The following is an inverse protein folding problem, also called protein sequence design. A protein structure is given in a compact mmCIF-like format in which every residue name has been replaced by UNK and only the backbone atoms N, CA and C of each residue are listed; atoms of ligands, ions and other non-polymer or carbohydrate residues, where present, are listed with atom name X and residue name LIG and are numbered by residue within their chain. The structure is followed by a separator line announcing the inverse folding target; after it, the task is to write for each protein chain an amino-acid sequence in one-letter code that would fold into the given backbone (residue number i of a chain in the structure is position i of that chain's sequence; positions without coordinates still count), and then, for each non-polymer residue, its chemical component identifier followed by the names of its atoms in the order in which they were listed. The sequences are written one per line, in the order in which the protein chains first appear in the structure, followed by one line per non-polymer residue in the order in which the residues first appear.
data_IF_438415092829
#
_entry.id   IF_438415092829
#
_cell.length_a   1.000
_cell.length_b   1.000
_cell.length_c   1.000
_cell.angle_alpha   90.00
_cell.angle_beta   90.00
_cell.angle_gamma   90.00
#
_symmetry.space_group_name_H-M   'P 1'
#
loop_
_entity.id
_entity.type
_entity.pdbx_description
1 polymer ?
#
# COMPACT_ATOMS: atom_id res chain seq x y z
N UNK A 1 52.12 11.02 60.17
CA UNK A 1 52.41 9.82 60.66
C UNK A 1 51.06 9.22 59.67
N UNK A 2 51.90 8.19 59.16
CA UNK A 2 51.25 7.16 58.08
C UNK A 2 50.43 6.31 58.20
N UNK A 3 48.93 6.28 57.98
CA UNK A 3 48.24 5.37 58.68
C UNK A 3 47.24 4.98 56.31
N UNK A 4 47.75 3.89 56.55
CA UNK A 4 47.33 3.01 54.98
C UNK A 4 46.13 2.84 55.16
N UNK A 5 45.10 2.76 54.01
CA UNK A 5 44.61 1.31 53.46
C UNK A 5 43.05 1.12 53.57
N UNK A 6 42.36 1.17 52.91
CA UNK A 6 41.06 0.40 52.71
C UNK A 6 39.43 0.84 52.25
N UNK A 7 39.34 1.73 51.66
CA UNK A 7 37.73 1.10 50.60
C UNK A 7 38.33 1.18 49.03
N UNK A 8 39.07 0.06 49.03
CA UNK A 8 38.40 -0.41 47.29
C UNK A 8 37.34 -1.75 47.03
N UNK A 9 36.91 -1.57 46.48
CA UNK A 9 35.56 -2.54 46.01
C UNK A 9 34.14 -2.22 47.11
N UNK A 10 33.26 -1.67 46.42
CA UNK A 10 32.03 -1.69 45.83
C UNK A 10 31.13 -0.68 45.28
N UNK A 11 31.51 -0.61 43.95
CA UNK A 11 30.11 -0.16 43.10
C UNK A 11 30.70 -0.64 41.32
N UNK A 12 30.51 -1.39 41.10
CA UNK A 12 30.22 -2.50 40.02
C UNK A 12 29.57 -3.27 40.12
N UNK A 13 27.82 -3.03 40.01
CA UNK A 13 26.96 -4.53 39.79
C UNK A 13 25.46 -2.92 39.55
N UNK A 14 25.54 -2.58 38.64
CA UNK A 14 24.38 -1.69 38.05
C UNK A 14 24.48 -2.10 36.32
N UNK A 15 25.04 -2.86 36.07
CA UNK A 15 24.93 -3.33 34.55
C UNK A 15 24.63 -4.57 33.94
N UNK A 16 23.65 -5.17 34.57
CA UNK A 16 22.93 -6.56 34.12
C UNK A 16 21.50 -6.23 34.32
N UNK A 17 20.60 -5.97 33.19
CA UNK A 17 19.36 -6.23 33.14
C UNK A 17 19.08 -5.18 32.03
N UNK A 18 19.62 -5.85 30.96
CA UNK A 18 18.60 -5.58 29.57
C UNK A 18 18.12 -6.93 29.56
N UNK A 19 16.78 -7.14 29.63
CA UNK A 19 16.13 -7.70 29.38
C UNK A 19 16.15 -8.43 27.48
N UNK A 20 17.01 -9.67 27.72
CA UNK A 20 17.18 -9.96 26.14
C UNK A 20 15.66 -10.54 25.05
N UNK A 21 14.59 -9.93 26.05
CA UNK A 21 12.98 -10.16 25.13
C UNK A 21 13.48 -9.60 23.41
N UNK A 22 13.19 -10.57 22.39
CA UNK A 22 12.90 -9.99 21.34
C UNK A 22 11.93 -9.07 21.46
N UNK A 23 12.09 -8.33 20.53
CA UNK A 23 10.72 -7.44 19.97
C UNK A 23 9.69 -7.96 19.57
N UNK A 24 8.48 -7.82 19.94
CA UNK A 24 7.22 -8.71 19.79
C UNK A 24 7.16 -8.87 18.31
N UNK A 25 6.71 -10.00 17.45
CA UNK A 25 6.64 -10.10 16.12
C UNK A 25 5.44 -9.14 15.59
N UNK A 26 5.73 -8.66 14.83
CA UNK A 26 4.49 -7.45 14.17
C UNK A 26 3.94 -8.28 12.72
N UNK A 27 4.59 -9.22 12.95
CA UNK A 27 3.48 -10.47 11.46
C UNK A 27 3.92 -11.52 11.54
N UNK A 28 2.76 -12.08 12.45
CA UNK A 28 2.63 -13.66 12.47
C UNK A 28 1.66 -14.02 11.19
N UNK A 29 2.47 -15.00 10.41
CA UNK A 29 1.64 -15.40 9.52
C UNK A 29 2.26 -16.99 9.22
N UNK A 30 0.62 -18.03 10.16
CA UNK A 30 0.26 -19.13 10.54
C UNK A 30 -0.14 -20.06 9.44
N UNK A 31 -0.56 -19.27 8.70
CA UNK A 31 -1.46 -19.59 7.20
C UNK A 31 -0.23 -20.26 6.36
N UNK A 32 1.42 -19.59 6.01
CA UNK A 32 2.00 -19.76 5.32
C UNK A 32 1.84 -19.38 3.65
N UNK A 33 1.29 -18.30 4.12
CA UNK A 33 0.78 -17.61 2.67
C UNK A 33 1.77 -16.67 2.05
N UNK A 34 2.50 -16.04 2.82
CA UNK A 34 3.42 -14.74 2.77
C UNK A 34 5.27 -15.73 2.97
N UNK A 35 5.80 -14.97 1.78
CA UNK A 35 7.21 -15.54 1.33
C UNK A 35 8.08 -14.45 2.79
N UNK A 36 9.37 -14.90 2.98
CA UNK A 36 10.12 -13.85 3.19
C UNK A 36 10.01 -12.30 3.15
N UNK A 37 10.04 -12.43 1.85
CA UNK A 37 10.47 -10.76 1.39
C UNK A 37 9.04 -10.18 1.86
N UNK A 38 7.91 -10.59 1.42
CA UNK A 38 7.02 -9.94 1.99
C UNK A 38 6.67 -9.79 3.34
N UNK A 39 7.35 -11.00 4.08
CA UNK A 39 6.98 -10.23 5.75
C UNK A 39 7.89 -9.29 5.76
N UNK A 40 9.49 -9.20 5.72
CA UNK A 40 9.93 -8.54 5.64
C UNK A 40 9.54 -6.80 5.61
N UNK A 41 9.03 -6.96 4.21
CA UNK A 41 8.12 -5.96 3.34
C UNK A 41 7.09 -4.96 4.67
N UNK A 42 6.06 -6.31 4.99
CA UNK A 42 5.02 -5.47 5.82
C UNK A 42 5.94 -4.86 7.57
N UNK A 43 6.84 -5.88 7.87
CA UNK A 43 7.45 -5.58 8.78
C UNK A 43 8.32 -3.90 8.62
N UNK A 44 8.62 -3.55 7.68
CA UNK A 44 9.20 -1.98 7.34
C UNK A 44 7.89 -1.34 7.59
N UNK A 45 6.74 -1.35 7.15
CA UNK A 45 5.40 -1.00 7.02
C UNK A 45 4.87 -0.55 8.78
N UNK A 46 5.29 -2.19 9.29
CA UNK A 46 4.49 -2.06 10.63
C UNK A 46 5.40 -0.67 11.67
N UNK A 47 7.04 -1.21 11.24
CA UNK A 47 8.05 -0.38 12.10
C UNK A 47 7.83 1.40 11.80
N UNK A 48 7.62 1.48 10.34
CA UNK A 48 7.60 2.68 10.12
C UNK A 48 5.82 3.63 10.59
N UNK A 49 5.06 2.80 10.52
CA UNK A 49 4.04 3.35 11.46
C UNK A 49 4.18 3.66 12.76
N UNK A 50 4.66 2.78 13.32
CA UNK A 50 5.23 3.09 14.95
C UNK A 50 6.01 4.32 15.05
N UNK A 51 7.37 4.20 13.91
CA UNK A 51 7.97 5.40 14.15
C UNK A 51 7.64 7.01 14.05
N UNK A 52 6.61 6.54 12.66
CA UNK A 52 6.57 8.21 11.97
C UNK A 52 5.41 8.80 12.87
N UNK A 53 4.19 7.59 13.12
CA UNK A 53 3.04 8.27 13.52
C UNK A 53 2.42 7.44 15.18
N UNK A 54 3.57 6.81 15.85
CA UNK A 54 3.25 5.95 17.23
C UNK A 54 2.49 5.20 16.97
N UNK A 55 1.81 4.20 16.12
CA UNK A 55 0.73 3.44 15.85
C UNK A 55 1.64 2.16 15.66
N UNK A 56 1.61 1.11 16.65
CA UNK A 56 1.44 -0.63 16.61
C UNK A 56 0.72 -0.88 15.73
N UNK A 57 0.84 -1.20 14.45
CA UNK A 57 0.26 -2.27 13.38
C UNK A 57 0.93 -3.55 13.45
N UNK A 58 -0.42 -4.31 13.65
CA UNK A 58 0.13 -5.90 13.40
C UNK A 58 -0.68 -6.55 12.97
N UNK A 59 -0.33 -7.51 11.94
CA UNK A 59 -0.87 -8.74 11.16
C UNK A 59 -0.56 -9.92 11.37
N UNK A 60 -1.99 -10.81 11.81
CA UNK A 60 -1.88 -11.67 12.03
C UNK A 60 -2.67 -13.01 11.37
N UNK A 61 -2.25 -13.73 10.12
CA UNK A 61 -2.52 -14.27 9.12
C UNK A 61 -2.29 -16.27 10.27
N UNK A 62 -4.15 -16.97 9.92
CA UNK A 62 -4.10 -17.89 10.91
C UNK A 62 -4.69 -18.78 9.45
N UNK A 63 -4.44 -20.19 8.86
CA UNK A 63 -4.73 -20.83 8.30
C UNK A 63 -6.08 -21.50 8.51
N UNK A 64 -6.76 -21.33 9.56
CA UNK A 64 -8.40 -20.47 10.47
C UNK A 64 -9.33 -22.20 10.09
N UNK A 65 -10.26 -21.90 9.78
CA UNK A 65 -11.88 -22.44 9.76
C UNK A 65 -12.83 -21.72 10.92
N UNK A 66 -12.19 -20.43 10.90
CA UNK A 66 -13.29 -20.16 12.42
C UNK A 66 -14.72 -19.48 11.21
N UNK A 67 -15.66 -18.84 11.92
CA UNK A 67 -16.78 -18.46 11.20
C UNK A 67 -17.48 -17.50 12.50
N UNK A 68 -18.38 -16.52 11.66
CA UNK A 68 -19.46 -15.67 12.66
C UNK A 68 -18.62 -15.18 13.77
N UNK A 69 -19.56 -15.28 14.50
CA UNK A 69 -19.25 -15.10 16.58
C UNK A 69 -17.99 -15.75 16.83
N UNK A 70 -17.67 -17.07 16.56
CA UNK A 70 -16.46 -17.16 16.77
C UNK A 70 -15.16 -16.45 16.21
N UNK A 71 -15.20 -15.82 15.18
CA UNK A 71 -14.18 -15.50 14.39
C UNK A 71 -13.68 -13.90 15.14
N UNK A 72 -15.04 -13.10 15.34
CA UNK A 72 -14.86 -12.19 15.89
C UNK A 72 -14.35 -11.84 17.44
N UNK A 73 -14.77 -13.00 18.26
CA UNK A 73 -14.41 -13.41 19.37
C UNK A 73 -12.69 -13.67 19.55
N UNK A 74 -12.40 -14.45 18.67
CA UNK A 74 -10.89 -14.55 18.86
C UNK A 74 -10.41 -13.41 17.83
N UNK A 75 -11.01 -12.28 17.15
CA UNK A 75 -10.29 -11.34 16.97
C UNK A 75 -10.15 -10.06 18.18
N UNK A 76 -10.70 -10.11 18.85
CA UNK A 76 -10.95 -9.85 20.23
C UNK A 76 -9.87 -9.84 21.28
N UNK A 77 -10.40 -11.48 21.49
CA UNK A 77 -9.06 -11.85 22.26
C UNK A 77 -7.59 -11.43 21.58
N UNK A 78 -7.25 -11.46 20.29
CA UNK A 78 -5.67 -11.51 20.01
C UNK A 78 -5.48 -10.04 19.85
N UNK A 79 -6.66 -8.85 19.88
CA UNK A 79 -6.34 -7.44 20.10
C UNK A 79 -5.63 -7.12 22.05
N UNK A 80 -6.70 -8.07 22.68
CA UNK A 80 -6.07 -7.96 23.84
C UNK A 80 -4.97 -8.44 24.10
N UNK A 81 -4.26 -9.61 23.46
CA UNK A 81 -2.89 -10.07 23.36
C UNK A 81 -2.24 -8.82 23.10
N UNK A 82 -2.31 -8.40 22.12
CA UNK A 82 -1.59 -7.16 21.35
C UNK A 82 -1.31 -5.94 22.28
N UNK A 83 -2.17 -5.52 22.61
CA UNK A 83 -2.46 -5.03 24.11
C UNK A 83 -1.51 -4.55 24.74
N UNK A 84 -1.19 -5.92 25.09
CA UNK A 84 0.06 -6.45 26.64
C UNK A 84 1.27 -6.08 25.53
N UNK A 85 1.53 -6.01 24.55
CA UNK A 85 2.75 -6.64 24.23
C UNK A 85 2.99 -5.10 23.13
N UNK A 86 1.98 -4.30 23.51
CA UNK A 86 2.70 -3.18 22.32
C UNK A 86 3.49 -2.51 22.61
N UNK A 87 4.35 -1.65 21.90
CA UNK A 87 5.47 -0.82 21.47
C UNK A 87 5.47 1.12 21.51
N UNK A 88 3.73 1.07 21.44
CA UNK A 88 3.10 2.19 20.98
C UNK A 88 3.54 2.69 22.66
N UNK A 89 3.47 4.45 23.00
CA UNK A 89 3.38 5.32 23.77
C UNK A 89 2.26 5.80 24.27
N UNK A 90 1.06 5.88 23.43
CA UNK A 90 -0.27 6.22 23.32
C UNK A 90 -1.32 5.40 23.23
N UNK A 91 -0.81 3.57 23.13
CA UNK A 91 -1.73 3.02 23.42
C UNK A 91 -2.36 2.76 21.77
N UNK A 92 -1.42 3.34 20.46
CA UNK A 92 -2.35 3.58 19.23
C UNK A 92 -2.15 1.87 18.86
N UNK A 93 -3.19 1.57 18.47
CA UNK A 93 -3.30 -0.43 18.19
C UNK A 93 -3.78 -0.90 17.17
N UNK A 94 -3.07 -0.92 15.68
CA UNK A 94 -4.05 -1.58 14.86
C UNK A 94 -4.01 -2.84 14.25
N UNK A 95 -5.11 -3.62 14.35
CA UNK A 95 -5.02 -5.56 14.24
C UNK A 95 -5.19 -5.63 12.72
N UNK A 96 -4.97 -6.24 12.07
CA UNK A 96 -5.52 -6.47 10.83
C UNK A 96 -5.19 -8.19 10.98
N UNK A 97 -6.33 -8.80 11.44
CA UNK A 97 -6.59 -10.52 11.50
C UNK A 97 -7.12 -11.08 10.01
N UNK A 98 -6.93 -11.85 9.40
CA UNK A 98 -7.20 -12.54 8.65
C UNK A 98 -7.10 -14.21 9.18
N UNK A 99 -8.53 -14.75 8.71
CA UNK A 99 -8.61 -16.44 8.69
C UNK A 99 -8.64 -16.32 7.44
N UNK A 100 -7.71 -17.60 6.29
CA UNK A 100 -7.65 -17.59 5.19
C UNK A 100 -7.95 -19.09 4.92
N UNK A 101 -8.82 -19.30 5.21
CA UNK A 101 -9.49 -20.93 4.97
C UNK A 101 -11.04 -20.51 5.26
N UNK A 102 -11.29 -19.37 6.00
CA UNK A 102 -12.75 -19.48 6.11
C UNK A 102 -13.32 -17.93 4.95
N UNK A 103 -11.66 -17.33 4.50
CA UNK A 103 -11.73 -16.27 3.91
C UNK A 103 -12.30 -14.76 4.32
N UNK A 104 -12.31 -14.71 5.78
CA UNK A 104 -12.10 -13.65 6.66
C UNK A 104 -11.55 -12.95 7.02
N UNK A 105 -11.91 -11.60 6.83
CA UNK A 105 -11.02 -10.34 7.47
C UNK A 105 -11.19 -8.95 8.31
N UNK A 106 -10.80 -8.90 9.55
CA UNK A 106 -11.09 -7.85 10.27
C UNK A 106 -9.97 -6.97 10.58
N UNK A 107 -10.57 -5.50 10.73
CA UNK A 107 -9.83 -4.75 11.26
C UNK A 107 -10.03 -4.11 12.47
N UNK A 108 -9.44 -4.40 13.75
CA UNK A 108 -9.50 -4.00 14.89
C UNK A 108 -8.76 -2.71 15.18
N UNK A 109 -8.87 -1.86 15.75
CA UNK A 109 -8.43 -0.50 15.77
C UNK A 109 -9.05 0.40 17.09
N UNK A 110 -7.64 0.50 18.26
CA UNK A 110 -7.97 1.13 19.28
C UNK A 110 -8.91 2.73 19.58
N UNK A 111 -9.19 2.69 20.39
CA UNK A 111 -10.26 3.98 20.52
C UNK A 111 -9.59 5.73 20.24
N UNK A 112 -8.24 5.60 20.49
CA UNK A 112 -7.67 6.80 20.23
C UNK A 112 -6.98 6.83 18.71
N UNK A 113 -7.65 5.82 17.97
CA UNK A 113 -7.25 6.06 16.19
C UNK A 113 -8.53 6.06 15.71
N UNK A 114 -9.47 6.03 16.66
CA UNK A 114 -10.92 6.05 15.65
C UNK A 114 -11.15 6.79 14.81
N UNK A 115 -10.50 8.25 15.21
CA UNK A 115 -10.75 9.53 14.50
C UNK A 115 -10.24 9.66 13.38
N UNK A 116 -8.75 8.62 13.02
CA UNK A 116 -7.95 8.69 12.16
C UNK A 116 -8.55 7.76 11.32
N UNK A 117 -9.05 6.28 11.79
CA UNK A 117 -9.44 4.99 11.26
C UNK A 117 -11.08 4.84 11.39
N UNK A 118 -11.62 6.14 10.78
CA UNK A 118 -12.99 5.72 11.04
C UNK A 118 -13.58 4.38 10.62
N UNK A 119 -15.06 3.73 11.28
CA UNK A 119 -15.88 2.77 10.63
C UNK A 119 -15.59 2.71 9.01
N UNK A 120 -15.80 3.26 8.48
CA UNK A 120 -15.64 4.39 7.05
C UNK A 120 -14.70 3.56 6.29
N UNK A 121 -13.57 3.80 7.06
CA UNK A 121 -11.76 3.65 6.79
C UNK A 121 -12.02 2.25 6.86
N UNK A 122 -12.59 1.88 7.47
CA UNK A 122 -12.23 0.03 8.25
C UNK A 122 -13.34 -0.71 7.61
N UNK A 123 -14.43 -0.15 6.76
CA UNK A 123 -15.59 -0.92 5.93
C UNK A 123 -14.51 -1.24 4.46
N UNK A 124 -14.18 0.36 4.53
CA UNK A 124 -13.32 0.40 3.06
C UNK A 124 -12.17 -0.65 2.95
N UNK A 125 -11.31 -0.56 3.40
CA UNK A 125 -10.14 -1.69 3.35
C UNK A 125 -10.82 -3.27 3.58
N UNK A 126 -11.90 -3.28 4.18
CA UNK A 126 -12.20 -4.93 4.25
C UNK A 126 -13.29 -5.58 2.97
N UNK A 127 -13.88 -4.40 3.08
CA UNK A 127 -14.97 -4.55 2.20
C UNK A 127 -14.74 -4.23 0.33
N UNK A 128 -14.08 -2.94 -0.42
CA UNK A 128 -13.16 -2.38 -1.11
C UNK A 128 -12.29 -2.74 -1.91
N UNK A 129 -11.68 -3.77 -0.73
CA UNK A 129 -9.80 -3.94 -0.79
C UNK A 129 -9.86 -5.46 -0.82
N UNK A 130 -9.97 -5.80 0.08
CA UNK A 130 -8.95 -6.77 1.05
C UNK A 130 -10.10 -8.40 0.30
N UNK A 131 -11.77 -7.84 0.12
CA UNK A 131 -12.67 -8.84 -0.31
C UNK A 131 -12.10 -9.40 -1.41
N UNK A 132 -12.01 -8.37 -2.99
CA UNK A 132 -11.14 -8.62 -4.01
C UNK A 132 -10.28 -9.37 -3.83
N UNK A 133 -9.03 -9.40 -3.20
CA UNK A 133 -7.86 -10.17 -2.99
C UNK A 133 -8.55 -11.54 -2.73
N UNK A 134 -9.01 -11.73 -1.88
CA UNK A 134 -9.87 -12.76 -1.11
C UNK A 134 -10.08 -13.96 -2.79
N UNK A 135 -11.26 -13.18 -3.20
CA UNK A 135 -11.67 -13.29 -4.19
C UNK A 135 -11.21 -14.22 -5.55
N UNK A 136 -9.65 -13.43 -5.57
CA UNK A 136 -8.69 -13.76 -6.97
C UNK A 136 -7.52 -14.86 -6.20
N UNK A 137 -7.97 -15.48 -4.70
CA UNK A 137 -6.42 -16.20 -4.36
C UNK A 137 -5.37 -15.17 -4.05
N UNK A 138 -5.76 -13.82 -3.93
CA UNK A 138 -4.84 -13.04 -4.21
C UNK A 138 -4.18 -12.73 -3.12
N UNK A 139 -4.04 -12.87 -1.68
CA UNK A 139 -4.41 -12.67 0.21
C UNK A 139 -2.93 -11.53 -0.10
N UNK A 140 -1.82 -12.44 -0.03
CA UNK A 140 -0.50 -11.57 -0.20
C UNK A 140 -0.38 -10.42 -0.63
N UNK A 141 -1.34 -10.07 -2.01
CA UNK A 141 -0.95 -8.81 -2.74
C UNK A 141 -2.16 -7.93 -1.75
N UNK A 142 -3.19 -8.33 -1.34
CA UNK A 142 -4.23 -7.66 -0.58
C UNK A 142 -3.74 -6.92 0.56
N UNK A 143 -2.75 -7.81 1.43
CA UNK A 143 -2.40 -7.70 2.74
C UNK A 143 -1.34 -6.32 2.81
N UNK A 144 -0.56 -6.10 1.70
CA UNK A 144 0.60 -5.54 1.60
C UNK A 144 -0.09 -4.07 0.78
N UNK A 145 -0.89 -4.14 -0.03
CA UNK A 145 -1.83 -3.08 -0.41
C UNK A 145 -2.61 -2.15 0.71
N UNK A 146 -3.75 -3.17 1.29
CA UNK A 146 -4.02 -2.61 2.65
C UNK A 146 -3.19 -1.91 3.88
N UNK A 147 -2.03 -2.48 3.80
CA UNK A 147 -1.09 -1.73 4.68
C UNK A 147 -0.51 -0.38 4.60
N UNK A 148 -0.06 -0.60 2.75
CA UNK A 148 0.15 1.28 2.33
C UNK A 148 -0.79 1.78 2.65
N UNK A 149 -2.05 1.49 2.27
CA UNK A 149 -3.13 2.24 2.64
C UNK A 149 -3.42 2.72 4.06
N UNK A 150 -3.58 2.10 4.78
CA UNK A 150 -3.32 2.55 6.59
C UNK A 150 -2.17 3.48 6.50
N UNK A 151 -0.76 3.05 6.18
CA UNK A 151 0.36 4.11 6.11
C UNK A 151 -0.13 5.30 5.62
N UNK A 152 -1.00 5.75 4.42
CA UNK A 152 -1.56 6.45 3.94
C UNK A 152 -2.38 7.48 4.23
N UNK A 153 -3.26 6.69 5.06
CA UNK A 153 -4.26 7.48 5.83
C UNK A 153 -4.19 8.48 7.14
N UNK A 154 -2.84 7.38 7.69
CA UNK A 154 -2.10 7.73 8.83
C UNK A 154 -1.40 9.63 8.95
N UNK A 155 -0.65 9.25 7.66
CA UNK A 155 -0.34 10.84 7.37
C UNK A 155 -0.59 11.56 6.70
N UNK A 156 -2.03 11.50 5.71
CA UNK A 156 -2.99 12.39 5.68
C UNK A 156 -3.78 12.88 6.87
N UNK A 157 -4.02 12.13 7.76
CA UNK A 157 -4.40 12.65 9.21
C UNK A 157 -3.21 13.71 9.92
N UNK A 158 -1.90 12.98 10.01
CA UNK A 158 -1.43 14.03 10.39
C UNK A 158 -0.93 15.05 9.26
N UNK A 159 -1.87 15.25 8.72
CA UNK A 159 -1.48 16.79 7.70
C UNK A 159 -2.99 17.50 7.87
N UNK A 160 -3.94 16.84 8.09
CA UNK A 160 -4.85 17.86 8.84
C UNK A 160 -5.89 17.81 8.02
N UNK A 161 -6.24 15.96 7.27
CA UNK A 161 -7.11 15.88 5.93
C UNK A 161 -7.81 14.82 6.67
N UNK A 162 -9.37 15.03 6.40
CA UNK A 162 -10.29 13.68 6.26
C UNK A 162 -10.29 12.79 5.66
N UNK A 163 -10.81 11.98 6.10
CA UNK A 163 -10.85 10.98 5.12
C UNK A 163 -12.73 10.66 4.61
N UNK A 164 -12.82 11.11 3.54
CA UNK A 164 -13.77 10.99 2.35
C UNK A 164 -13.78 9.77 2.10
N UNK A 165 -15.28 9.05 3.13
CA UNK A 165 -15.72 8.01 2.10
C UNK A 165 -16.23 7.46 1.08
N UNK A 166 -15.92 6.69 -0.18
CA UNK A 166 -16.64 6.87 -1.48
C UNK A 166 -17.92 7.15 -1.10
N UNK A 167 -18.58 7.76 -1.77
CA UNK A 167 -20.30 7.51 -1.77
C UNK A 167 -21.53 6.19 -1.94
N UNK A 168 -20.32 5.28 -2.85
CA UNK A 168 -20.97 3.94 -3.16
C UNK A 168 -20.50 3.06 -1.94
N UNK A 169 -19.98 3.34 -1.04
CA UNK A 169 -19.84 2.66 0.46
C UNK A 169 -21.15 2.47 1.16
N UNK A 170 -21.87 1.58 1.39
CA UNK A 170 -22.90 1.28 2.55
C UNK A 170 -22.07 0.91 3.70
N UNK A 171 -21.88 1.71 4.81
CA UNK A 171 -20.93 1.56 5.60
C UNK A 171 -21.91 0.50 6.11
N UNK A 172 -21.72 -0.78 6.75
CA UNK A 172 -22.86 -1.75 7.93
C UNK A 172 -21.66 -1.83 9.05
N UNK A 173 -21.45 -0.50 9.72
CA UNK A 173 -21.00 -0.10 11.33
C UNK A 173 -19.32 -0.48 10.97
N UNK A 174 -18.91 -0.09 12.57
CA UNK A 174 -17.78 -0.22 12.92
C UNK A 174 -17.37 -1.63 13.27
N UNK A 175 -16.00 -2.27 12.55
CA UNK A 175 -15.85 -3.48 13.14
C UNK A 175 -17.11 -5.03 12.65
N UNK A 176 -17.51 -4.32 11.16
CA UNK A 176 -17.79 -5.27 10.50
C UNK A 176 -17.12 -6.14 9.96
N UNK A 177 -17.25 -7.67 10.24
CA UNK A 177 -16.17 -8.79 9.45
C UNK A 177 -16.34 -8.80 7.91
N UNK A 178 -15.87 -8.72 7.42
CA UNK A 178 -16.04 -9.02 5.58
C UNK A 178 -15.82 -10.66 5.82
N UNK A 179 -16.60 -11.13 4.80
CA UNK A 179 -16.47 -12.24 4.15
C UNK A 179 -16.68 -12.39 2.94
N UNK A 180 -15.90 -12.69 2.46
CA UNK A 180 -15.23 -13.40 0.92
C UNK A 180 -16.52 -14.60 0.62
N UNK A 181 -17.69 -14.29 0.07
CA UNK A 181 -18.13 -15.25 -0.23
C UNK A 181 -18.21 -15.86 -1.15
N UNK A 182 -16.88 -16.87 -1.42
CA UNK A 182 -16.51 -17.72 -2.73
C UNK A 182 -17.92 -18.70 -2.89
N UNK A 183 -18.91 -19.54 -1.97
CA UNK A 183 -19.61 -19.90 -3.04
C UNK A 183 -20.99 -19.19 -2.84
N UNK A 184 -21.31 -18.90 -4.10
CA UNK A 184 -22.63 -18.62 -4.53
C UNK A 184 -22.66 -17.28 -5.79
N UNK A 185 -22.71 -17.46 -6.65
CA UNK A 185 -22.86 -16.25 -7.34
C UNK A 185 -23.14 -15.30 -6.66
N UNK A 186 -21.75 -14.36 -6.17
CA UNK A 186 -22.28 -12.89 -6.15
C UNK A 186 -21.61 -11.84 -6.88
N UNK A 187 -22.29 -11.38 -7.42
CA UNK A 187 -21.81 -10.53 -9.13
C UNK A 187 -21.74 -9.37 -8.33
N UNK A 188 -20.07 -9.23 -8.54
CA UNK A 188 -19.54 -7.71 -8.62
C UNK A 188 -20.66 -7.05 -8.86
N UNK A 189 -21.15 -6.32 -8.05
CA UNK A 189 -22.46 -5.11 -9.43
C UNK A 189 -21.51 -4.35 -10.15
N UNK A 190 -21.53 -4.95 -11.49
CA UNK A 190 -20.75 -4.38 -12.59
C UNK A 190 -21.54 -2.81 -12.36
N UNK A 191 -20.08 -1.91 -12.25
CA UNK A 191 -20.26 -0.32 -12.19
C UNK A 191 -20.54 -0.07 -13.51
N UNK A 192 -22.06 -0.07 -13.67
CA UNK A 192 -22.45 0.69 -15.20
C UNK A 192 -21.83 2.25 -14.89
N UNK A 193 -20.27 2.06 -16.16
CA UNK A 193 -19.79 3.33 -16.26
C UNK A 193 -21.24 4.33 -16.44
N UNK A 194 -20.81 5.11 -15.24
CA UNK A 194 -21.80 6.39 -15.52
C UNK A 194 -21.20 7.66 -16.86
N UNK A 195 -20.84 7.05 -17.75
CA UNK A 195 -20.13 7.72 -18.81
C UNK A 195 -19.79 6.47 -19.41
N UNK A 196 -20.61 6.47 -20.93
CA UNK A 196 -19.97 5.87 -21.62
C UNK A 196 -18.67 5.87 -22.36
N UNK A 197 -17.62 5.02 -21.64
CA UNK A 197 -16.21 5.31 -22.03
C UNK A 197 -16.08 4.30 -23.37
N UNK A 198 -16.78 4.22 -24.32
CA UNK A 198 -17.09 3.26 -25.32
C UNK A 198 -15.16 4.22 -26.64
N UNK A 199 -15.12 4.89 -26.09
CA UNK A 199 -13.91 5.51 -26.28
C UNK A 199 -12.93 6.39 -26.22
N UNK A 200 -12.07 5.83 -24.77
CA UNK A 200 -10.87 6.10 -24.06
C UNK A 200 -10.00 5.53 -24.85
N UNK A 201 -9.95 6.39 -26.05
CA UNK A 201 -8.59 6.89 -27.39
C UNK A 201 -7.13 6.96 -26.23
N UNK A 202 -6.15 6.33 -26.96
CA UNK A 202 -4.50 6.89 -26.36
C UNK A 202 -4.70 8.24 -26.87
N UNK A 203 -3.81 9.15 -25.81
CA UNK A 203 -3.51 10.71 -26.12
C UNK A 203 -2.75 10.83 -27.16
N UNK A 204 -3.18 12.02 -27.79
CA UNK A 204 -2.08 12.71 -28.40
C UNK A 204 -0.79 13.00 -28.40
N UNK A 205 -0.95 13.48 -26.81
CA UNK A 205 0.48 13.58 -25.97
C UNK A 205 0.63 12.62 -24.92
N UNK A 206 1.97 13.03 -24.30
CA UNK A 206 2.05 12.19 -23.27
C UNK A 206 1.43 12.59 -21.62
N UNK A 207 1.21 13.78 -21.77
CA UNK A 207 0.51 14.30 -20.69
C UNK A 207 -1.26 14.19 -20.60
N UNK A 208 -1.54 14.11 -22.19
CA UNK A 208 -3.01 14.04 -21.96
C UNK A 208 -3.06 12.38 -21.81
N UNK A 209 -2.56 11.71 -22.17
CA UNK A 209 -2.78 10.35 -21.97
C UNK A 209 -3.01 9.90 -20.33
N UNK A 210 -2.02 10.31 -19.42
CA UNK A 210 -2.00 10.77 -18.28
C UNK A 210 -3.73 11.14 -17.40
N UNK A 211 -3.73 11.92 -18.26
CA UNK A 211 -5.48 12.51 -17.65
C UNK A 211 -6.33 11.81 -18.26
N UNK A 212 -6.22 10.98 -19.13
CA UNK A 212 -7.07 10.19 -20.00
C UNK A 212 -7.01 8.81 -18.72
N UNK A 213 -5.95 8.70 -18.64
CA UNK A 213 -5.99 7.33 -17.78
C UNK A 213 -6.47 7.69 -16.18
N UNK A 214 -6.45 8.98 -15.82
CA UNK A 214 -7.06 9.29 -14.75
C UNK A 214 -8.07 10.01 -14.98
N UNK A 215 -9.06 10.02 -15.76
CA UNK A 215 -10.23 10.22 -15.58
C UNK A 215 -10.83 8.24 -15.78
N UNK A 216 -10.29 7.51 -17.05
CA UNK A 216 -10.69 6.02 -16.74
C UNK A 216 -10.89 5.58 -15.49
N UNK A 217 -9.95 5.79 -14.68
CA UNK A 217 -10.09 5.30 -13.12
C UNK A 217 -10.82 5.97 -12.22
N UNK A 218 -11.05 7.26 -12.73
CA UNK A 218 -11.98 7.70 -11.72
C UNK A 218 -13.79 7.63 -12.18
N UNK A 219 -13.72 7.01 -13.52
CA UNK A 219 -14.95 6.06 -13.51
C UNK A 219 -15.04 4.95 -13.04
N UNK A 220 -14.15 4.37 -12.77
CA UNK A 220 -13.75 2.64 -11.95
C UNK A 220 -13.67 1.65 -13.22
N UNK A 221 -13.18 2.31 -14.23
CA UNK A 221 -12.54 1.42 -15.23
C UNK A 221 -11.23 0.40 -14.97
N UNK A 222 -11.87 -0.77 -15.30
CA UNK A 222 -10.48 -2.13 -14.92
C UNK A 222 -10.42 -2.82 -16.08
N UNK A 223 -11.38 -2.34 -17.50
CA UNK A 223 -10.98 -3.09 -18.76
C UNK A 223 -9.76 -2.75 -19.21
N UNK A 224 -8.79 -4.36 -19.18
CA UNK A 224 -7.56 -4.24 -19.23
C UNK A 224 -6.50 -3.85 -21.15
N UNK A 225 -7.70 -4.07 -21.67
CA UNK A 225 -8.19 -3.87 -23.32
C UNK A 225 -7.93 -2.40 -23.72
N UNK A 226 -8.37 -1.06 -22.97
CA UNK A 226 -7.97 0.10 -23.42
C UNK A 226 -6.73 0.89 -24.04
N UNK A 227 -7.39 1.55 -24.89
CA UNK A 227 -6.37 1.63 -26.17
C UNK A 227 -5.25 2.15 -25.41
N UNK A 228 -5.02 3.33 -24.59
CA UNK A 228 -4.19 4.05 -23.47
C UNK A 228 -3.35 2.93 -23.27
N UNK A 229 -3.20 1.87 -23.36
CA UNK A 229 -2.09 1.01 -22.64
C UNK A 229 -1.62 0.24 -23.68
N UNK A 230 0.14 0.27 -23.53
CA UNK A 230 0.89 -0.54 -24.68
C UNK A 230 0.43 -2.15 -24.67
N UNK A 231 0.77 -3.04 -25.66
CA UNK A 231 0.38 -4.15 -25.59
C UNK A 231 1.19 -5.14 -24.65
N UNK A 232 2.00 -4.79 -23.97
CA UNK A 232 2.63 -5.37 -22.85
C UNK A 232 1.67 -4.83 -21.92
N UNK A 233 1.46 -4.13 -21.21
CA UNK A 233 0.84 -3.61 -20.08
C UNK A 233 -0.88 -4.16 -20.67
N UNK A 234 -1.55 -4.48 -21.53
CA UNK A 234 -2.40 -5.33 -22.11
C UNK A 234 -2.52 -6.28 -21.38
N UNK A 235 -1.49 -6.85 -22.07
CA UNK A 235 -1.14 -8.50 -21.37
C UNK A 235 -0.97 -8.59 -20.02
N UNK A 236 -0.26 -7.97 -19.31
CA UNK A 236 -0.33 -7.70 -17.91
C UNK A 236 -1.56 -7.71 -17.15
N UNK A 237 -2.21 -6.48 -17.51
CA UNK A 237 -3.67 -6.52 -16.90
C UNK A 237 -4.47 -7.10 -16.57
N UNK A 238 -4.92 -8.19 -18.53
CA UNK A 238 -5.73 -9.55 -18.27
C UNK A 238 -5.33 -10.26 -17.09
N UNK A 239 -4.16 -10.20 -16.07
CA UNK A 239 -4.15 -11.01 -15.54
C UNK A 239 -4.29 -10.33 -13.77
N UNK A 240 -4.19 -9.03 -14.04
CA UNK A 240 -3.96 -8.07 -12.69
C UNK A 240 -5.38 -8.05 -12.09
N UNK A 241 -5.88 -8.00 -10.86
CA UNK A 241 -6.79 -7.40 -10.37
C UNK A 241 -6.28 -6.49 -10.06
N UNK A 242 -7.28 -5.26 -10.15
CA UNK A 242 -7.22 -3.95 -9.82
C UNK A 242 -8.68 -3.60 -8.98
N UNK A 243 -8.14 -3.35 -7.47
CA UNK A 243 -9.20 -2.92 -7.08
C UNK A 243 -9.76 -1.59 -6.39
N UNK A 244 -11.71 -1.03 -6.88
CA UNK A 244 -11.81 0.39 -6.90
C UNK A 244 -11.10 0.97 -5.96
N UNK A 245 -10.51 0.39 -4.66
CA UNK A 245 -9.83 1.54 -3.51
C UNK A 245 -8.48 1.60 -4.34
N UNK A 246 -7.96 0.77 -5.31
CA UNK A 246 -6.57 1.33 -5.61
C UNK A 246 -6.48 2.18 -7.03
N UNK A 247 -7.84 2.20 -7.86
CA UNK A 247 -7.96 3.00 -8.15
C UNK A 247 -8.25 4.69 -8.34
N UNK A 248 -8.95 4.44 -6.76
CA UNK A 248 -9.16 5.79 -6.29
C UNK A 248 -7.71 6.87 -5.80
N UNK A 249 -7.29 5.14 -5.36
CA UNK A 249 -5.86 5.94 -4.80
C UNK A 249 -4.68 6.46 -6.18
N UNK A 250 -4.69 5.82 -7.12
CA UNK A 250 -4.49 6.27 -8.09
C UNK A 250 -4.93 7.41 -8.93
N UNK A 251 -6.22 7.98 -8.60
CA UNK A 251 -6.54 9.31 -9.28
C UNK A 251 -6.40 10.11 -8.06
N UNK A 252 -5.81 9.61 -6.74
CA UNK A 252 -5.44 10.80 -6.13
C UNK A 252 -4.36 11.02 -6.01
N UNK A 253 -3.56 10.13 -6.36
CA UNK A 253 -1.98 10.07 -6.81
C UNK A 253 -1.81 11.05 -7.86
N UNK A 254 -2.05 10.91 -8.87
CA UNK A 254 -1.82 12.22 -9.98
C UNK A 254 -2.42 13.54 -9.55
N UNK A 255 -3.43 13.50 -9.16
CA UNK A 255 -4.02 14.72 -8.29
C UNK A 255 -3.00 15.77 -7.28
N UNK A 256 -2.39 14.86 -6.40
CA UNK A 256 -1.37 15.69 -5.83
C UNK A 256 -0.09 15.83 -6.56
N UNK A 257 0.04 15.12 -7.58
CA UNK A 257 1.42 14.93 -8.63
C UNK A 257 1.11 16.57 -9.25
N UNK A 258 0.55 16.18 -10.06
CA UNK A 258 -0.51 17.46 -10.94
C UNK A 258 -0.12 18.88 -10.58
N UNK A 259 0.27 18.93 -8.78
CA UNK A 259 0.52 20.47 -8.49
C UNK A 259 2.56 21.00 -8.62
N UNK A 260 2.90 19.47 -9.10
CA UNK A 260 4.10 19.63 -9.16
C UNK A 260 4.75 19.88 -10.33
N UNK A 261 6.22 21.06 -10.35
CA UNK A 261 6.19 20.94 -12.39
C UNK A 261 7.06 19.60 -12.61
N UNK A 262 6.49 19.20 -14.03
CA UNK A 262 7.32 17.69 -14.45
C UNK A 262 7.65 17.82 -15.45
N UNK A 263 8.62 17.39 -16.16
CA UNK A 263 9.18 17.17 -17.00
C UNK A 263 8.98 16.49 -17.72
N UNK A 264 9.10 16.73 -19.33
CA UNK A 264 8.57 15.82 -20.59
C UNK A 264 9.69 15.23 -21.18
N UNK A 265 10.23 14.13 -20.81
CA UNK A 265 11.93 13.64 -22.12
C UNK A 265 11.29 12.80 -23.02
N UNK A 266 11.93 13.06 -23.94
CA UNK A 266 11.97 12.04 -25.50
C UNK A 266 12.97 11.01 -25.52
N UNK A 267 13.31 10.20 -26.06
CA UNK A 267 13.91 9.06 -26.52
C UNK A 267 14.79 10.28 -27.85
N UNK A 268 15.72 9.64 -28.80
CA UNK A 268 16.38 9.93 -29.51
C UNK A 268 14.83 9.95 -31.28
N UNK A 269 14.00 9.04 -30.58
CA UNK A 269 13.59 8.42 -31.91
C UNK A 269 12.09 9.17 -31.71
N UNK A 270 11.63 9.80 -30.80
CA UNK A 270 10.53 10.50 -30.22
C UNK A 270 8.95 9.10 -30.44
N UNK A 271 10.02 7.93 -30.37
CA UNK A 271 9.00 6.80 -29.47
C UNK A 271 8.42 6.82 -28.31
N UNK A 272 9.69 6.76 -27.43
CA UNK A 272 9.50 6.84 -26.03
C UNK A 272 9.15 8.12 -25.22
N UNK A 273 8.92 8.41 -24.17
CA UNK A 273 8.89 9.56 -23.22
C UNK A 273 8.46 9.11 -21.74
N UNK A 274 9.13 10.20 -20.86
CA UNK A 274 9.38 9.67 -19.61
C UNK A 274 8.50 11.13 -19.18
N UNK A 275 7.59 11.08 -17.94
CA UNK A 275 7.47 12.43 -17.24
C UNK A 275 7.91 12.40 -16.15
N UNK A 276 8.75 12.99 -15.91
CA UNK A 276 9.42 13.10 -14.33
C UNK A 276 9.04 14.32 -13.58
N UNK A 277 9.00 14.16 -12.06
CA UNK A 277 8.73 14.83 -11.57
C UNK A 277 10.00 15.39 -10.61
N UNK A 278 10.35 16.44 -9.70
CA UNK A 278 11.53 16.71 -9.36
C UNK A 278 12.16 16.04 -8.21
N UNK A 279 13.04 15.77 -7.77
CA UNK A 279 13.63 14.94 -7.03
C UNK A 279 13.35 14.87 -5.57
N UNK A 280 12.82 15.69 -5.31
CA UNK A 280 12.66 15.72 -3.72
C UNK A 280 10.61 15.61 -3.75
N UNK A 281 10.53 15.07 -5.08
CA UNK A 281 8.57 14.97 -4.96
C UNK A 281 8.66 13.03 -5.01
N UNK A 282 9.82 12.56 -4.61
CA UNK A 282 9.77 11.05 -4.71
C UNK A 282 8.42 10.44 -4.45
N UNK A 283 7.32 11.05 -3.91
CA UNK A 283 6.16 10.62 -3.96
C UNK A 283 5.37 10.41 -5.06
N UNK A 284 5.80 11.21 -5.95
CA UNK A 284 5.14 11.05 -7.88
C UNK A 284 6.02 10.26 -8.38
N UNK A 285 5.79 9.03 -8.85
CA UNK A 285 6.09 8.16 -9.87
C UNK A 285 6.43 8.61 -10.92
N UNK A 286 7.57 8.22 -11.73
CA UNK A 286 7.65 8.91 -13.55
C UNK A 286 6.86 7.80 -13.76
N UNK A 287 6.66 8.88 -15.28
CA UNK A 287 5.40 7.94 -16.04
C UNK A 287 6.18 7.66 -17.24
N UNK A 288 6.00 6.12 -17.68
CA UNK A 288 6.53 5.74 -18.81
C UNK A 288 5.68 5.44 -19.91
N UNK A 289 6.06 6.13 -20.91
CA UNK A 289 5.27 6.41 -22.33
C UNK A 289 5.54 6.19 -23.62
N UNK A 290 5.15 4.75 -24.53
CA UNK A 290 5.45 4.52 -25.68
C UNK A 290 4.37 4.80 -26.95
N UNK A 291 4.88 5.45 -27.79
CA UNK A 291 4.09 5.92 -28.67
C UNK A 291 4.04 4.54 -29.99
N UNK A 292 2.65 4.33 -30.29
CA UNK A 292 2.42 3.55 -31.42
C UNK A 292 1.29 3.95 -32.28
N UNK A 293 1.53 3.96 -33.32
CA UNK A 293 0.39 4.38 -34.55
C UNK A 293 -0.10 6.11 -34.39
N UNK A 294 0.55 6.77 -34.02
CA UNK A 294 0.52 8.21 -33.97
C UNK A 294 0.34 8.55 -32.62
N UNK A 295 0.02 7.69 -31.74
CA UNK A 295 -1.02 7.80 -30.46
C UNK A 295 0.39 7.63 -29.01
N UNK A 296 0.18 8.24 -28.04
CA UNK A 296 0.48 7.96 -26.53
C UNK A 296 0.57 6.53 -25.60
N UNK A 297 0.86 5.57 -25.18
CA UNK A 297 0.56 5.10 -24.47
C UNK A 297 0.98 4.46 -23.49
N UNK A 298 0.45 4.11 -22.18
CA UNK A 298 1.33 4.01 -20.88
C UNK A 298 2.12 2.42 -21.03
N UNK A 299 2.67 2.31 -20.33
CA UNK A 299 3.94 0.91 -19.75
C UNK A 299 4.14 1.06 -18.62
N UNK A 300 2.64 0.33 -18.20
CA UNK A 300 2.31 0.42 -16.69
C UNK A 300 3.35 -1.08 -16.35
N UNK A 301 3.43 -1.79 -17.26
CA UNK A 301 4.47 -3.39 -16.79
C UNK A 301 5.72 -2.90 -16.66
N UNK A 302 6.35 -1.79 -17.80
CA UNK A 302 7.90 -1.65 -17.34
C UNK A 302 8.37 -1.02 -16.10
N UNK A 303 7.19 -0.04 -15.75
CA UNK A 303 6.90 1.00 -14.24
C UNK A 303 7.04 -0.20 -13.36
N UNK A 304 5.82 -1.47 -12.97
CA UNK A 304 5.57 -2.27 -12.02
C UNK A 304 6.97 -3.12 -12.18
N UNK A 305 7.54 -3.38 -13.47
CA UNK A 305 8.80 -4.12 -13.22
C UNK A 305 9.81 -3.57 -12.36
N UNK A 306 10.15 -1.86 -12.88
CA UNK A 306 11.68 -1.37 -12.51
C UNK A 306 11.31 -0.35 -10.90
N UNK A 307 10.09 -0.02 -11.18
CA UNK A 307 9.94 1.16 -9.91
C UNK A 307 9.61 0.28 -8.77
N UNK A 308 9.68 0.91 -7.47
CA UNK A 308 9.00 0.51 -6.17
C UNK A 308 9.63 1.30 -5.04
N UNK A 309 8.08 0.97 -4.62
CA UNK A 309 7.84 2.39 -3.17
C UNK A 309 8.83 1.42 -2.31
N UNK A 310 9.22 2.37 -1.25
CA UNK A 310 9.67 2.67 0.43
C UNK A 310 8.63 2.72 1.32
N UNK A 311 8.04 2.38 2.15
CA UNK A 311 7.45 2.65 3.20
C UNK A 311 6.49 4.12 3.14
N UNK A 312 7.87 4.99 2.77
CA UNK A 312 7.18 6.29 2.70
C UNK A 312 6.47 6.86 1.57
N UNK A 313 6.40 5.68 0.52
CA UNK A 313 5.71 5.97 -0.68
C UNK A 313 6.52 6.83 -1.55
N UNK A 314 7.88 6.53 -1.20
CA UNK A 314 9.13 7.36 -2.24
C UNK A 314 9.85 5.95 -2.84
N UNK A 315 9.60 6.47 -4.37
CA UNK A 315 9.81 5.86 -5.41
C UNK A 315 11.49 5.54 -5.63
N UNK A 316 11.81 4.15 -6.02
CA UNK A 316 13.55 4.38 -6.40
C UNK A 316 12.97 2.49 -7.59
N UNK A 317 14.56 3.02 -8.08
CA UNK A 317 14.52 1.79 -9.32
C UNK A 317 15.12 0.86 -8.25
N UNK A 318 14.58 -0.45 -8.81
CA UNK A 318 15.16 -2.08 -8.59
C UNK A 318 15.82 -2.35 -9.66
N UNK A 319 15.91 -2.17 -10.90
CA UNK A 319 16.55 -2.19 -12.03
C UNK A 319 16.88 -1.44 -12.62
N UNK A 320 17.88 -0.61 -13.62
CA UNK A 320 18.58 0.23 -14.33
C UNK A 320 18.13 -0.65 -15.58
N UNK A 321 18.25 -1.74 -16.19
CA UNK A 321 18.31 -2.39 -17.13
C UNK A 321 16.92 -2.22 -18.08
N UNK A 322 16.32 -0.91 -18.83
CA UNK A 322 14.84 -0.57 -19.17
C UNK A 322 15.31 0.25 -19.78
N UNK A 323 14.20 0.62 -21.06
CA UNK A 323 14.27 1.63 -21.88
C UNK A 323 14.12 2.77 -21.66
N UNK A 324 13.89 3.13 -20.82
CA UNK A 324 13.20 4.76 -20.42
C UNK A 324 14.12 5.80 -19.30
N UNK A 325 15.60 4.40 -19.37
CA UNK A 325 16.82 5.28 -18.53
C UNK A 325 17.31 6.61 -19.31
N UNK A 326 16.67 6.92 -20.23
CA UNK A 326 17.32 8.43 -20.86
C UNK A 326 16.62 9.17 -20.24
N UNK A 327 15.50 9.16 -19.66
CA UNK A 327 14.60 10.44 -18.85
C UNK A 327 15.63 10.29 -17.56
N UNK A 328 16.94 9.37 -17.28
CA UNK A 328 17.56 10.08 -16.02
C UNK A 328 18.99 10.29 -16.30
N UNK A 329 19.47 9.99 -17.27
CA UNK A 329 21.15 10.52 -17.62
C UNK A 329 21.63 11.69 -16.65
N UNK A 330 20.60 12.57 -16.55
CA UNK A 330 21.11 14.08 -15.80
C UNK A 330 21.04 13.64 -14.27
N UNK A 331 20.71 12.30 -13.39
CA UNK A 331 20.78 12.17 -12.13
C UNK A 331 21.73 11.03 -11.75
N UNK A 332 21.87 11.11 -10.53
CA UNK A 332 22.50 9.74 -10.07
C UNK A 332 21.72 9.04 -9.00
N UNK A 333 22.01 7.44 -8.54
CA UNK A 333 21.16 6.52 -8.10
C UNK A 333 22.58 6.31 -7.03
N UNK A 334 21.76 6.32 -5.71
CA UNK A 334 22.48 5.50 -4.79
C UNK A 334 22.54 3.80 -4.53
N UNK A 335 23.30 3.46 -3.67
CA UNK A 335 23.23 1.75 -3.38
C UNK A 335 21.58 1.12 -3.24
N UNK A 336 20.49 1.95 -3.25
CA UNK A 336 19.20 1.06 -3.04
C UNK A 336 18.37 1.55 -3.99
N UNK A 337 18.95 2.65 -5.40
CA UNK A 337 18.32 2.62 -6.35
C UNK A 337 17.71 4.63 -6.43
N UNK A 338 17.92 4.73 -5.36
CA UNK A 338 17.46 5.78 -4.90
C UNK A 338 17.79 7.69 -5.93
N UNK A 339 16.94 8.36 -6.66
CA UNK A 339 17.48 9.72 -7.30
C UNK A 339 18.20 10.33 -6.60
N UNK A 340 18.62 10.92 -7.11
CA UNK A 340 19.55 12.00 -6.06
C UNK A 340 20.14 13.30 -7.48
N UNK A 341 20.31 14.50 -7.01
CA UNK A 341 20.82 15.68 -8.24
C UNK A 341 22.10 15.84 -8.36
#
# INVERSE_FOLDING_TARGET
MVIMKNYFLILLLLCYGCSDSKPPETVIDRSGILNKKEIQRLQDYNAALLRDHDIDFRLIMEKGGLHGTQFNLHANRLMEEVVEETQTIQGRIILLYIDSKSDLVRLEISGDLEWIYTDAFSGYIQQQHMVYFFREQRIQDGVLAASELIYERARDAGLGKDFVEPQDVLAGGGGATAQARISGNSIIPERESLIETKEIQAGMSPMETIMIYKLSMAAGNTDPQKDIYTKETRAMMENWTVTPAQLRNGVKGIERCSKFQSQILFDQSNNLAVIRYPVKERQCNPWFLEKGEGRWRLDLKTMQKTIISNQKNQYHFKEFGHPYMFGFTDLRFDKNGFLHQ
#
